data_IF_577052754985
#
_entry.id   IF_577052754985
#
_cell.length_a   1.000
_cell.length_b   1.000
_cell.length_c   1.000
_cell.angle_alpha   90.00
_cell.angle_beta   90.00
_cell.angle_gamma   90.00
#
_symmetry.space_group_name_H-M   'P 1'
#
loop_
_entity.id
_entity.type
_entity.pdbx_description
1 polymer ?
#
# COMPACT_ATOMS: atom_id res chain seq x y z
N UNK A 1 10.32 9.00 -13.26
CA UNK A 1 10.34 7.42 -13.34
C UNK A 1 9.18 6.96 -14.17
N UNK A 2 9.36 5.75 -14.29
CA UNK A 2 8.47 4.24 -15.01
C UNK A 2 8.34 3.75 -14.29
N UNK A 3 6.84 2.92 -14.44
CA UNK A 3 6.53 1.74 -13.77
C UNK A 3 5.59 1.22 -14.33
N UNK A 4 5.71 -0.56 -14.17
CA UNK A 4 4.73 -1.43 -15.03
C UNK A 4 4.66 -2.41 -13.94
N UNK A 5 3.27 -2.73 -13.95
CA UNK A 5 2.49 -3.61 -12.79
C UNK A 5 2.13 -4.94 -13.46
N UNK A 6 2.38 -6.43 -13.56
CA UNK A 6 2.15 -7.12 -13.87
C UNK A 6 1.49 -7.75 -12.47
N UNK A 7 0.38 -8.22 -12.11
CA UNK A 7 -0.12 -9.18 -11.15
C UNK A 7 -1.61 -9.86 -11.46
N UNK A 8 -0.91 -10.93 -10.75
CA UNK A 8 -2.46 -11.96 -10.71
C UNK A 8 -3.02 -11.68 -9.80
N UNK A 9 -4.30 -11.51 -9.35
CA UNK A 9 -5.14 -11.51 -8.46
C UNK A 9 -6.66 -12.32 -8.18
N UNK A 10 -6.99 -12.37 -7.34
CA UNK A 10 -8.07 -13.36 -6.69
C UNK A 10 -9.37 -12.46 -5.71
N UNK A 11 -10.30 -12.48 -5.97
CA UNK A 11 -11.38 -12.20 -5.23
C UNK A 11 -12.00 -13.02 -4.19
N UNK A 12 -11.71 -13.29 -2.98
CA UNK A 12 -12.24 -14.20 -2.15
C UNK A 12 -13.65 -13.60 -1.43
N UNK A 13 -14.82 -14.09 -2.18
CA UNK A 13 -16.14 -13.46 -1.56
C UNK A 13 -16.19 -13.87 -0.25
N UNK A 14 -15.81 -15.62 0.31
CA UNK A 14 -16.07 -15.70 1.46
C UNK A 14 -15.45 -15.32 2.94
N UNK A 15 -14.25 -15.07 2.62
CA UNK A 15 -13.03 -14.25 3.49
C UNK A 15 -13.48 -12.89 3.44
N UNK A 16 -13.62 -11.97 2.32
CA UNK A 16 -13.66 -10.33 1.69
C UNK A 16 -12.47 -9.67 1.84
N UNK A 17 -11.79 -11.01 1.19
CA UNK A 17 -10.25 -10.89 0.49
C UNK A 17 -10.27 -10.23 -0.93
N UNK A 18 -9.37 -9.54 -1.47
CA UNK A 18 -8.57 -10.04 -2.18
C UNK A 18 -6.92 -9.86 -2.21
N UNK A 19 -6.62 -10.97 -3.19
CA UNK A 19 -5.13 -11.65 -2.55
C UNK A 19 -4.41 -11.59 -4.25
N UNK A 20 -3.21 -11.02 -4.32
CA UNK A 20 -2.29 -11.82 -5.06
C UNK A 20 -1.19 -11.30 -5.15
N UNK A 21 -0.25 -11.88 -6.30
CA UNK A 21 1.28 -11.82 -6.63
C UNK A 21 1.45 -10.41 -7.97
N UNK A 22 2.53 -9.36 -7.26
CA UNK A 22 2.89 -8.56 -7.97
C UNK A 22 3.94 -8.47 -8.56
N UNK A 23 4.24 -8.59 -9.67
CA UNK A 23 5.51 -8.20 -10.74
C UNK A 23 5.89 -6.76 -10.59
N UNK A 24 6.52 -6.12 -9.94
CA UNK A 24 6.79 -4.56 -10.19
C UNK A 24 8.15 -4.49 -10.79
N UNK A 25 7.83 -3.92 -12.40
CA UNK A 25 9.20 -3.19 -12.99
C UNK A 25 8.83 -1.67 -13.00
N UNK A 26 10.12 -1.24 -11.85
CA UNK A 26 10.26 0.15 -11.71
C UNK A 26 11.56 0.92 -12.70
N UNK A 27 11.40 1.77 -13.26
CA UNK A 27 12.74 2.35 -13.80
C UNK A 27 12.97 3.68 -13.18
N UNK A 28 14.55 4.06 -12.95
CA UNK A 28 14.98 5.73 -12.45
C UNK A 28 15.17 6.54 -13.50
N UNK A 29 14.07 7.10 -13.48
CA UNK A 29 14.21 8.16 -14.86
C UNK A 29 14.78 9.50 -14.39
N UNK A 30 15.12 9.50 -12.42
CA UNK A 30 15.47 11.00 -11.88
C UNK A 30 16.95 10.97 -12.27
N UNK A 31 17.39 12.52 -11.63
CA UNK A 31 18.70 12.52 -12.22
C UNK A 31 19.49 11.55 -10.80
N UNK A 32 18.81 11.62 -10.05
CA UNK A 32 19.13 11.04 -8.46
C UNK A 32 19.35 9.23 -8.08
N UNK A 33 20.37 9.02 -7.44
CA UNK A 33 20.62 7.56 -6.88
C UNK A 33 19.48 7.33 -5.72
N UNK A 34 18.32 6.29 -6.14
CA UNK A 34 17.52 5.57 -5.38
C UNK A 34 18.05 5.01 -4.27
N UNK A 35 18.28 4.82 -2.68
CA UNK A 35 18.70 4.20 -2.05
C UNK A 35 17.08 3.73 -0.89
N UNK A 36 16.06 4.36 -1.21
CA UNK A 36 14.98 3.95 -1.00
C UNK A 36 14.12 3.35 -1.55
N UNK A 37 13.27 2.16 -1.58
CA UNK A 37 11.64 2.05 -2.40
C UNK A 37 10.71 1.90 -1.54
N UNK A 38 9.17 2.86 -1.97
CA UNK A 38 8.04 2.72 -0.98
C UNK A 38 7.24 2.69 -2.03
N UNK A 39 6.31 1.77 -0.88
CA UNK A 39 5.02 1.59 -1.37
C UNK A 39 3.88 2.34 -0.62
N UNK A 40 2.54 2.74 -1.64
CA UNK A 40 1.27 3.18 -0.91
C UNK A 40 0.50 1.95 -0.50
N UNK A 41 0.18 1.44 0.75
CA UNK A 41 -0.61 0.73 0.95
C UNK A 41 -2.07 1.41 1.69
N UNK A 42 -2.75 2.09 0.87
CA UNK A 42 -3.65 3.12 1.83
C UNK A 42 -4.84 2.45 2.20
N UNK A 43 -5.22 0.77 1.91
CA UNK A 43 -6.24 0.48 2.85
C UNK A 43 -5.72 0.61 4.29
N UNK A 44 -4.22 0.21 4.82
CA UNK A 44 -4.06 0.26 5.79
C UNK A 44 -4.49 1.71 6.50
N UNK A 45 -5.16 3.33 6.40
CA UNK A 45 -5.25 4.28 6.83
C UNK A 45 -6.58 3.69 7.52
N UNK A 46 -7.17 2.68 7.62
CA UNK A 46 -8.76 2.07 8.40
C UNK A 46 -7.81 1.33 9.41
N UNK A 47 -7.11 1.14 9.99
CA UNK A 47 -6.43 0.55 10.82
C UNK A 47 -6.69 1.08 12.17
N UNK A 48 -6.94 0.86 13.28
CA UNK A 48 -6.56 1.36 14.64
C UNK A 48 -5.09 1.75 14.69
N UNK A 49 -5.15 3.43 15.40
CA UNK A 49 -3.98 3.52 15.81
C UNK A 49 -3.19 4.19 14.41
N UNK A 50 -3.35 4.86 13.38
CA UNK A 50 -3.57 5.10 11.94
C UNK A 50 -3.47 6.73 12.14
N UNK A 51 -3.14 7.47 11.67
CA UNK A 51 -3.16 8.81 10.97
C UNK A 51 -5.20 9.50 11.07
N UNK A 52 -5.29 8.35 9.98
CA UNK A 52 -6.34 8.91 9.98
C UNK A 52 -7.99 8.31 10.89
N UNK A 53 -7.30 7.03 11.22
CA UNK A 53 -8.28 6.56 13.01
C UNK A 53 -8.25 7.29 13.68
N UNK A 54 -7.53 8.06 13.92
CA UNK A 54 -7.05 9.23 15.24
C UNK A 54 -8.08 10.56 14.40
N UNK A 55 -8.12 10.86 13.22
CA UNK A 55 -8.74 11.86 12.70
C UNK A 55 -10.15 11.68 13.28
N UNK A 56 -10.74 10.76 12.80
CA UNK A 56 -12.05 10.27 12.67
C UNK A 56 -12.29 10.27 14.24
N UNK A 57 -11.62 9.81 15.50
CA UNK A 57 -12.13 9.65 16.69
C UNK A 57 -11.84 11.31 16.87
N UNK A 58 -11.35 12.24 16.73
CA UNK A 58 -11.10 13.27 17.00
C UNK A 58 -12.08 14.54 16.17
N UNK A 59 -12.89 13.38 15.57
CA UNK A 59 -14.11 14.32 14.46
C UNK A 59 -13.73 15.09 13.40
N UNK A 60 -12.65 14.95 12.97
CA UNK A 60 -12.00 15.52 11.55
C UNK A 60 -12.33 15.18 10.56
N UNK A 61 -12.82 13.94 10.94
CA UNK A 61 -13.20 12.80 9.59
C UNK A 61 -14.83 13.17 9.32
N UNK A 62 -15.77 12.77 8.72
CA UNK A 62 -16.95 12.52 8.78
C UNK A 62 -17.69 11.52 9.42
N UNK A 63 -18.44 12.60 10.41
CA UNK A 63 -18.74 12.47 11.49
C UNK A 63 -19.28 10.72 12.12
N UNK A 64 -20.51 10.41 10.89
CA UNK A 64 -20.87 9.18 10.70
C UNK A 64 -19.97 8.26 11.29
N UNK A 65 -18.68 7.87 10.53
CA UNK A 65 -17.40 7.25 10.93
C UNK A 65 -17.21 7.05 12.72
N UNK A 66 -16.83 8.28 12.73
CA UNK A 66 -16.40 8.58 14.35
C UNK A 66 -16.99 7.89 15.28
N UNK A 67 -18.59 8.07 14.63
CA UNK A 67 -19.65 7.76 16.03
C UNK A 67 -19.41 5.94 16.01
N UNK A 68 -19.55 5.75 14.45
CA UNK A 68 -19.45 4.08 14.84
C UNK A 68 -18.31 3.22 15.60
N UNK A 69 -17.46 4.11 15.43
CA UNK A 69 -16.12 3.47 15.88
C UNK A 69 -16.08 3.84 17.27
N UNK A 70 -16.75 4.90 17.74
CA UNK A 70 -16.44 5.10 19.21
C UNK A 70 -17.88 4.01 19.81
N UNK A 71 -18.74 3.73 19.10
CA UNK A 71 -19.26 3.08 19.69
C UNK A 71 -19.24 1.24 19.14
N UNK A 72 -18.06 1.39 18.94
CA UNK A 72 -17.62 0.05 18.69
C UNK A 72 -18.46 -0.60 17.14
N UNK A 73 -19.31 -0.37 16.81
CA UNK A 73 -20.03 -0.84 15.72
C UNK A 73 -19.27 -1.41 14.42
N UNK A 74 -18.83 -2.15 14.42
CA UNK A 74 -18.09 -2.99 12.92
C UNK A 74 -16.20 -3.04 12.91
N UNK A 75 -16.16 -3.81 12.02
CA UNK A 75 -14.73 -3.80 11.88
C UNK A 75 -14.50 -2.76 11.05
N UNK A 76 -13.75 -1.85 11.26
CA UNK A 76 -13.31 -1.11 9.99
C UNK A 76 -11.88 -1.45 10.02
N UNK A 77 -11.71 -2.67 9.74
CA UNK A 77 -10.28 -3.37 9.29
C UNK A 77 -10.06 -3.85 7.66
N UNK A 78 -10.07 -2.59 7.08
CA UNK A 78 -9.06 -2.71 5.79
C UNK A 78 -7.44 -2.57 6.08
N UNK A 79 -6.94 -3.60 5.40
CA UNK A 79 -5.75 -3.63 5.84
C UNK A 79 -4.97 -4.37 4.56
N UNK A 80 -3.61 -4.55 4.41
CA UNK A 80 -2.79 -5.42 3.63
C UNK A 80 -1.83 -5.96 4.32
N UNK A 81 -1.62 -7.50 4.29
CA UNK A 81 -1.09 -8.18 4.53
C UNK A 81 0.31 -8.50 3.05
N UNK A 82 1.45 -8.61 3.72
CA UNK A 82 2.38 -8.63 2.07
C UNK A 82 3.41 -9.38 2.86
N UNK A 83 3.80 -10.47 2.04
CA UNK A 83 4.69 -11.78 2.36
C UNK A 83 5.54 -11.78 0.75
N UNK A 84 6.74 -12.16 1.07
CA UNK A 84 7.87 -12.97 0.14
C UNK A 84 8.09 -11.75 -1.27
N UNK A 85 8.56 -10.72 0.06
CA UNK A 85 9.02 -9.33 -0.90
C UNK A 85 10.28 -9.72 -0.85
N UNK A 86 10.38 -9.08 -2.48
CA UNK A 86 11.38 -9.50 -2.57
C UNK A 86 12.37 -8.34 -3.67
N UNK A 87 13.29 -7.24 -4.34
CA UNK A 87 13.57 -6.48 -5.10
C UNK A 87 15.09 -7.22 -5.43
N UNK A 88 14.90 -6.68 -6.37
CA UNK A 88 15.74 -7.65 -7.47
C UNK A 88 16.66 -6.38 -8.63
N UNK A 89 18.03 -6.58 -8.37
CA UNK A 89 18.75 -5.53 -10.24
C UNK A 89 18.93 -7.10 -10.73
N UNK A 90 18.67 -7.43 -11.91
CA UNK A 90 19.20 -8.82 -12.75
C UNK A 90 19.40 -10.01 -11.70
N UNK A 91 20.57 -10.57 -11.73
CA UNK A 91 20.78 -11.54 -10.63
C UNK A 91 20.96 -11.00 -9.33
N UNK A 92 21.17 -9.77 -9.12
CA UNK A 92 21.72 -9.27 -7.41
C UNK A 92 20.35 -8.50 -6.87
N UNK A 93 20.23 -9.64 -5.41
CA UNK A 93 19.23 -8.93 -4.48
C UNK A 93 19.59 -7.59 -3.98
N UNK A 94 18.97 -6.77 -3.94
CA UNK A 94 18.74 -5.24 -3.43
C UNK A 94 18.32 -5.15 -1.75
N UNK A 95 17.14 -6.13 -1.82
CA UNK A 95 16.40 -5.81 -0.48
C UNK A 95 15.60 -7.23 -0.83
N UNK A 96 15.14 -7.61 1.11
CA UNK A 96 14.04 -8.94 0.82
C UNK A 96 13.74 -8.46 2.35
N UNK A 97 13.74 -7.28 2.91
CA UNK A 97 13.36 -6.81 4.06
C UNK A 97 12.49 -5.41 3.66
N UNK A 98 11.29 -5.00 4.57
CA UNK A 98 10.74 -3.92 4.88
C UNK A 98 10.22 -3.61 6.03
N UNK A 99 9.87 -1.94 5.96
CA UNK A 99 8.98 -1.89 7.34
C UNK A 99 7.68 -0.97 6.93
N UNK A 100 7.03 -1.26 7.73
CA UNK A 100 5.43 -0.32 7.54
C UNK A 100 5.30 0.33 8.50
N UNK A 101 4.85 1.58 8.05
CA UNK A 101 4.35 2.75 9.23
C UNK A 101 3.12 3.19 8.53
N UNK A 102 2.03 3.33 9.05
CA UNK A 102 0.43 3.70 8.89
C UNK A 102 0.67 2.93 7.22
N UNK A 103 0.58 4.17 6.46
CA UNK A 103 0.01 3.79 4.84
C UNK A 103 1.28 3.33 4.12
N UNK A 104 2.66 3.68 4.55
CA UNK A 104 3.57 3.12 3.57
C UNK A 104 4.40 1.97 4.21
N UNK A 105 4.84 1.57 3.13
CA UNK A 105 6.01 0.19 3.05
C UNK A 105 7.11 1.20 2.76
N UNK A 106 7.95 0.65 3.47
CA UNK A 106 9.35 1.17 2.89
C UNK A 106 10.60 0.19 3.10
N UNK A 107 11.57 0.09 1.49
CA UNK A 107 12.53 -0.89 1.75
C UNK A 107 13.95 -0.24 1.72
N UNK A 108 14.70 -0.44 2.38
CA UNK A 108 16.32 0.33 2.12
C UNK A 108 17.01 -0.96 0.81
N UNK A 109 17.89 -0.11 -0.04
CA UNK A 109 17.90 -0.78 -1.01
C UNK A 109 20.11 -1.24 -0.26
N UNK A 110 20.47 -2.23 -0.54
CA UNK A 110 21.57 -2.89 0.05
C UNK A 110 22.14 -1.65 -1.34
N UNK A 111 22.20 -1.61 -2.69
CA UNK A 111 22.63 -0.56 -3.62
C UNK A 111 22.21 -0.26 -3.72
N UNK A 112 22.56 1.34 -4.10
CA UNK A 112 21.45 2.06 -5.05
C UNK A 112 21.21 1.91 -6.56
N UNK A 113 20.17 2.49 -6.91
CA UNK A 113 19.68 2.32 -7.93
C UNK A 113 19.70 3.60 -8.96
N UNK A 114 21.37 3.86 -9.86
CA UNK A 114 21.86 5.07 -10.15
C UNK A 114 20.33 5.43 -11.26
N UNK A 115 20.55 6.02 -11.84
CA UNK A 115 19.58 7.03 -13.01
C UNK A 115 19.20 6.29 -14.19
N UNK A 116 18.41 5.94 -14.67
CA UNK A 116 18.47 5.10 -15.95
C UNK A 116 18.33 3.59 -15.87
N UNK A 117 18.48 3.25 -14.23
CA UNK A 117 18.22 2.03 -14.01
C UNK A 117 17.37 1.16 -14.08
N UNK A 118 17.20 -0.12 -13.88
CA UNK A 118 15.96 -0.20 -13.52
C UNK A 118 16.37 -1.64 -12.44
N UNK A 119 15.30 -1.94 -11.46
CA UNK A 119 15.04 -3.52 -10.75
C UNK A 119 13.46 -3.54 -10.90
N UNK A 120 13.33 -4.88 -10.33
CA UNK A 120 11.96 -5.91 -10.22
C UNK A 120 11.84 -5.87 -9.03
N UNK A 121 10.60 -5.99 -8.30
CA UNK A 121 10.08 -6.21 -7.34
C UNK A 121 9.32 -6.98 -7.28
N UNK A 122 8.79 -7.98 -6.57
CA UNK A 122 8.08 -9.26 -6.29
C UNK A 122 7.13 -9.13 -4.89
N UNK A 123 6.13 -9.70 -4.96
CA UNK A 123 5.42 -9.20 -3.59
C UNK A 123 4.19 -10.35 -3.86
N UNK A 124 3.47 -10.98 -2.77
CA UNK A 124 2.63 -11.06 -2.46
C UNK A 124 1.58 -10.25 -1.61
N UNK A 125 0.84 -10.19 -1.74
CA UNK A 125 -0.52 -9.23 -1.26
C UNK A 125 -1.75 -9.89 -0.51
N UNK A 126 -2.27 -9.49 0.02
CA UNK A 126 -3.93 -9.61 0.51
C UNK A 126 -4.11 -8.59 1.25
N UNK A 127 -5.38 -7.88 0.29
CA UNK A 127 -6.01 -6.94 0.80
C UNK A 127 -7.04 -7.29 1.79
N UNK A 128 -7.73 -6.93 3.33
CA UNK A 128 -8.64 -7.63 3.74
C UNK A 128 -9.93 -6.33 3.28
N UNK A 129 -10.76 -6.66 3.07
CA UNK A 129 -11.87 -5.53 2.47
C UNK A 129 -12.43 -5.15 3.66
N UNK A 130 -12.52 -4.21 3.82
CA UNK A 130 -13.14 -3.65 5.21
C UNK A 130 -15.12 -3.52 4.70
N UNK A 131 -15.84 -3.45 5.86
CA UNK A 131 -17.56 -3.16 5.63
C UNK A 131 -17.88 -2.01 5.69
N UNK A 132 -17.65 -1.05 4.72
CA UNK A 132 -18.04 0.54 4.87
C UNK A 132 -17.95 0.92 3.14
N UNK A 133 -19.00 1.73 3.06
CA UNK A 133 -19.11 2.46 1.12
C UNK A 133 -18.28 3.66 1.77
N UNK A 134 -16.91 3.25 1.18
CA UNK A 134 -16.03 4.19 0.60
C UNK A 134 -15.30 4.14 -0.89
N UNK A 135 -13.99 4.73 -1.00
CA UNK A 135 -13.30 4.57 -2.49
C UNK A 135 -13.19 2.99 -2.57
N UNK A 136 -12.64 2.45 -1.03
CA UNK A 136 -12.17 1.08 -1.53
C UNK A 136 -13.10 0.00 0.23
N UNK A 137 -13.62 -1.08 -0.18
CA UNK A 137 -14.81 -1.52 1.27
C UNK A 137 -16.13 -2.09 0.54
N UNK A 138 -16.65 -2.62 1.30
CA UNK A 138 -18.00 -3.92 1.07
C UNK A 138 -19.02 -3.13 1.56
N UNK A 139 -20.38 -3.41 1.15
CA UNK A 139 -21.47 -3.52 1.83
C UNK A 139 -22.06 -5.06 1.20
N UNK A 140 -22.85 -5.46 2.07
CA UNK A 140 -23.07 -6.79 1.77
C UNK A 140 -22.18 -7.77 0.08
N UNK A 141 -22.84 -7.88 -0.64
CA UNK A 141 -21.94 -8.49 -1.80
C UNK A 141 -21.52 -7.56 -3.04
N UNK A 142 -21.53 -6.35 -2.73
CA UNK A 142 -20.92 -5.06 -3.22
C UNK A 142 -19.90 -4.62 -3.30
N UNK A 143 -19.05 -5.03 -3.91
CA UNK A 143 -16.97 -4.46 -3.75
C UNK A 143 -17.21 -2.94 -4.12
N UNK A 144 -16.49 -1.81 -3.69
CA UNK A 144 -15.80 -1.48 -4.18
C UNK A 144 -14.22 -1.22 -4.44
N UNK A 145 -13.61 -0.85 -5.27
CA UNK A 145 -11.71 -0.90 -5.23
C UNK A 145 -11.38 0.33 -6.05
N UNK A 146 -11.25 1.32 -5.32
CA UNK A 146 -10.09 2.04 -5.67
C UNK A 146 -8.86 2.24 -4.55
N UNK A 147 -7.70 2.27 -5.51
CA UNK A 147 -6.02 2.51 -4.46
C UNK A 147 -6.34 0.72 -3.89
N UNK A 148 -6.73 -0.10 -4.37
CA UNK A 148 -7.01 -1.60 -3.76
C UNK A 148 -5.99 -2.36 -3.91
N UNK A 149 -4.39 -1.77 -4.62
CA UNK A 149 -3.33 -2.77 -4.37
C UNK A 149 -2.38 -2.16 -4.07
N UNK A 150 -0.85 -2.69 -3.92
CA UNK A 150 -0.23 -1.80 -3.19
C UNK A 150 0.75 -1.07 -4.14
N UNK A 151 0.95 0.37 -4.18
CA UNK A 151 1.23 1.21 -5.15
C UNK A 151 2.58 1.83 -5.12
N UNK A 152 3.48 1.96 -6.55
CA UNK A 152 4.55 2.51 -6.03
C UNK A 152 4.50 4.01 -5.59
N UNK A 153 5.24 4.44 -4.72
CA UNK A 153 5.41 5.88 -4.60
C UNK A 153 6.01 6.90 -5.09
N UNK A 154 5.04 8.32 -5.93
CA UNK A 154 5.54 8.99 -6.81
C UNK A 154 7.38 9.87 -6.31
N UNK A 155 8.32 9.96 -6.76
CA UNK A 155 9.22 10.20 -6.89
C UNK A 155 9.57 11.53 -8.18
N UNK A 156 9.53 12.54 -7.16
CA UNK A 156 9.48 14.16 -8.11
C UNK A 156 11.18 15.04 -8.13
N UNK A 157 10.66 16.22 -8.16
CA UNK A 157 11.85 16.69 -7.58
C UNK A 157 11.83 17.19 -5.92
N UNK A 158 10.81 16.87 -5.76
CA UNK A 158 10.76 17.23 -3.58
C UNK A 158 10.99 16.11 -3.48
N UNK A 159 11.87 14.34 -4.06
CA UNK A 159 12.03 13.49 -3.31
C UNK A 159 10.90 12.60 -3.33
N UNK A 160 10.78 11.27 -2.75
CA UNK A 160 9.87 10.48 -3.15
C UNK A 160 8.51 11.02 -2.15
N UNK A 161 7.20 11.12 -2.63
CA UNK A 161 5.96 11.33 -1.62
C UNK A 161 5.66 10.68 -0.65
N UNK A 162 6.45 10.14 -0.05
CA UNK A 162 5.99 9.10 1.52
C UNK A 162 5.43 9.44 2.59
N UNK A 163 4.71 10.30 2.44
CA UNK A 163 3.70 10.87 3.33
C UNK A 163 2.31 9.88 4.01
N UNK A 164 1.86 9.23 5.32
CA UNK A 164 1.03 8.68 5.11
C UNK A 164 -0.11 9.40 4.71
N UNK A 165 -0.88 8.15 4.08
CA UNK A 165 -2.47 8.61 3.40
C UNK A 165 -3.37 8.75 4.66
N UNK A 166 -3.89 9.83 4.90
CA UNK A 166 -5.02 10.28 5.76
C UNK A 166 -6.49 11.10 5.18
#
# INVERSE_FOLDING_TARGET
QFVTYKMDVKLDTVKHTVGGHSTIKYENNSPDTLYHFYLNLYANAFQEGTVKYREYLAGLGRTYRGDRIKKGIGPFFSKYDISNFAIKRGASALSDTFQIDDTILSAKLSKGLPPGASMVIDLDWTHHVGEFLERAGRVGVQYNFAQWYPRVVVYDENGSFNQPFH
#
